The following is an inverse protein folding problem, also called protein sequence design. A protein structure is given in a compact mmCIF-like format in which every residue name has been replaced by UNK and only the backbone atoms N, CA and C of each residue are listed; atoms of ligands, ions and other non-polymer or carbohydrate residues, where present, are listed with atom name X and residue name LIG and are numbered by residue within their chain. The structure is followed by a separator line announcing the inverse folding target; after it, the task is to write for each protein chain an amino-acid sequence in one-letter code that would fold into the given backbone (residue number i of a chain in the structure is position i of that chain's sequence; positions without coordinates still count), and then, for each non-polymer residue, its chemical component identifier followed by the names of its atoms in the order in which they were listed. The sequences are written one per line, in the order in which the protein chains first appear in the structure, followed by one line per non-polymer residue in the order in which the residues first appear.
data_IF_592059073685
#
_entry.id   IF_592059073685
#
_cell.length_a   1.000
_cell.length_b   1.000
_cell.length_c   1.000
_cell.angle_alpha   90.00
_cell.angle_beta   90.00
_cell.angle_gamma   90.00
#
_symmetry.space_group_name_H-M   'P 1'
#
loop_
_entity.id
_entity.type
_entity.pdbx_description
1 polymer ?
#
# COMPACT_ATOMS: atom_id res chain seq x y z
N UNK A 1 0.49 8.26 -35.93
CA UNK A 1 -1.16 7.67 -35.46
C UNK A 1 -1.60 7.94 -34.24
N UNK A 2 -2.48 8.83 -33.65
CA UNK A 2 -2.96 9.14 -32.84
C UNK A 2 -4.54 8.18 -32.98
N UNK A 3 -4.30 7.08 -31.83
CA UNK A 3 -5.24 6.43 -31.90
C UNK A 3 -6.73 7.07 -31.08
N UNK A 4 -8.07 7.21 -31.61
CA UNK A 4 -8.69 7.71 -30.66
C UNK A 4 -8.88 6.70 -29.63
N UNK A 5 -8.69 7.05 -28.33
CA UNK A 5 -9.49 6.25 -26.96
C UNK A 5 -10.57 6.17 -27.27
N UNK A 6 -11.85 5.12 -27.78
CA UNK A 6 -12.46 5.41 -27.55
C UNK A 6 -13.17 5.49 -25.89
N UNK A 7 -14.31 6.56 -25.95
CA UNK A 7 -14.86 6.63 -24.62
C UNK A 7 -15.70 5.49 -24.33
N UNK A 8 -15.65 4.51 -23.28
CA UNK A 8 -16.56 3.46 -23.47
C UNK A 8 -17.85 4.30 -22.03
N UNK A 9 -18.99 4.70 -22.65
CA UNK A 9 -20.09 5.29 -21.71
C UNK A 9 -20.40 4.29 -20.49
N UNK A 10 -19.92 3.98 -19.07
CA UNK A 10 -20.61 3.29 -18.69
C UNK A 10 -22.18 3.30 -18.29
N UNK A 11 -22.63 1.62 -18.12
CA UNK A 11 -23.89 1.81 -17.91
C UNK A 11 -24.33 2.86 -17.05
N UNK A 12 -25.63 3.64 -16.25
CA UNK A 12 -25.86 4.10 -15.43
C UNK A 12 -26.15 3.34 -14.16
N UNK A 13 -25.59 4.19 -13.19
CA UNK A 13 -25.93 3.37 -11.67
C UNK A 13 -27.20 3.02 -11.35
N UNK A 14 -27.84 1.84 -10.74
CA UNK A 14 -28.62 0.99 -10.40
C UNK A 14 -29.45 2.20 -9.27
N UNK A 15 -30.81 1.99 -9.05
CA UNK A 15 -30.95 3.04 -7.86
C UNK A 15 -31.11 3.05 -6.21
N UNK A 16 -30.53 1.67 -6.07
CA UNK A 16 -30.01 1.06 -5.24
C UNK A 16 -28.73 0.74 -5.05
N UNK A 17 -27.52 1.35 -5.92
CA UNK A 17 -26.29 0.98 -6.11
C UNK A 17 -25.19 1.13 -4.72
N UNK A 18 -24.71 0.04 -4.06
CA UNK A 18 -23.48 0.14 -3.32
C UNK A 18 -22.59 0.75 -3.87
N UNK A 19 -21.31 1.55 -3.34
CA UNK A 19 -20.33 1.96 -3.83
C UNK A 19 -18.99 1.81 -2.74
N UNK A 20 -17.98 2.30 -3.02
CA UNK A 20 -17.18 2.03 -1.93
C UNK A 20 -16.08 3.36 -2.24
N UNK A 21 -16.15 3.99 -0.90
CA UNK A 21 -15.35 5.43 -0.87
C UNK A 21 -14.08 5.00 -0.52
N UNK A 22 -12.88 5.58 -1.49
CA UNK A 22 -11.06 5.11 -1.71
C UNK A 22 -10.48 6.86 -1.17
N UNK A 23 -10.00 6.01 -0.33
CA UNK A 23 -8.70 6.91 0.17
C UNK A 23 -7.40 6.53 0.21
N UNK A 24 -6.31 7.21 -0.54
CA UNK A 24 -4.74 6.78 -0.58
C UNK A 24 -4.62 6.79 1.19
N UNK A 25 -3.59 5.99 1.63
CA UNK A 25 -2.75 5.96 2.85
C UNK A 25 -1.36 6.40 2.05
N UNK A 26 -0.56 7.21 3.20
CA UNK A 26 0.81 7.10 3.26
C UNK A 26 1.13 5.79 3.81
N UNK A 27 2.02 5.02 3.40
CA UNK A 27 2.34 3.85 3.54
C UNK A 27 4.07 3.91 3.14
N UNK A 28 4.73 4.75 3.33
CA UNK A 28 6.25 4.69 2.87
C UNK A 28 6.41 4.80 1.52
N UNK A 29 7.58 5.16 1.36
CA UNK A 29 8.28 4.64 0.03
C UNK A 29 9.61 3.63 -0.01
N UNK A 30 9.34 2.89 -0.92
CA UNK A 30 10.68 1.91 -1.60
C UNK A 30 11.35 2.72 -2.61
N UNK A 31 12.78 2.19 -2.41
CA UNK A 31 13.75 2.46 -3.59
C UNK A 31 14.47 1.07 -4.15
N UNK A 32 14.54 1.05 -5.17
CA UNK A 32 14.59 -0.17 -6.25
C UNK A 32 15.39 0.06 -6.71
N UNK A 33 15.90 -1.15 -7.94
CA UNK A 33 17.02 -1.13 -8.90
C UNK A 33 15.55 -1.66 -9.59
N UNK A 34 15.71 -0.43 -11.00
CA UNK A 34 14.63 -0.21 -12.16
C UNK A 34 15.04 -1.49 -13.14
N UNK A 35 16.20 -1.82 -12.83
CA UNK A 35 16.77 -3.28 -14.29
C UNK A 35 15.90 -4.47 -13.67
N UNK A 36 15.36 -4.74 -12.42
CA UNK A 36 14.76 -5.24 -11.82
C UNK A 36 13.56 -6.07 -12.16
N UNK A 37 12.92 -4.64 -12.67
CA UNK A 37 11.46 -4.44 -13.22
C UNK A 37 11.13 -4.71 -14.68
N UNK A 38 11.75 -3.69 -15.16
CA UNK A 38 11.61 -3.46 -16.65
C UNK A 38 12.89 -4.06 -17.77
N UNK A 39 12.63 -4.98 -18.65
CA UNK A 39 13.90 -5.21 -19.19
C UNK A 39 14.68 -4.21 -20.28
N UNK A 40 15.57 -4.76 -20.06
CA UNK A 40 16.77 -4.35 -21.61
C UNK A 40 16.89 -2.59 -20.89
N UNK A 41 16.75 -2.28 -19.19
CA UNK A 41 17.23 -0.89 -18.99
C UNK A 41 18.54 -1.02 -18.23
N UNK A 42 19.20 -0.43 -18.11
CA UNK A 42 20.38 0.33 -16.86
C UNK A 42 20.12 0.30 -16.13
N UNK A 43 20.88 -0.24 -14.87
CA UNK A 43 20.87 -0.18 -13.21
C UNK A 43 20.89 1.08 -12.83
N UNK A 44 19.21 1.66 -12.45
CA UNK A 44 19.82 2.48 -12.21
C UNK A 44 18.24 2.63 -10.82
N UNK A 45 18.47 3.35 -9.48
CA UNK A 45 17.71 3.30 -8.49
C UNK A 45 16.85 4.61 -8.22
N UNK A 46 15.05 3.84 -8.38
CA UNK A 46 13.80 4.95 -8.12
C UNK A 46 13.28 4.41 -6.78
N UNK A 47 13.02 5.65 -6.42
CA UNK A 47 12.16 5.57 -5.48
C UNK A 47 10.46 5.80 -6.01
N UNK A 48 9.80 4.94 -5.42
CA UNK A 48 8.44 4.87 -5.32
C UNK A 48 8.13 4.94 -4.35
N UNK A 49 6.71 4.94 -4.39
CA UNK A 49 5.44 5.12 -3.19
C UNK A 49 5.08 3.47 -3.06
N UNK A 50 5.38 3.27 -1.49
CA UNK A 50 4.20 1.94 -1.32
C UNK A 50 3.24 2.19 -1.31
N UNK A 51 1.93 1.69 -1.99
CA UNK A 51 0.31 1.90 -2.20
C UNK A 51 -0.12 0.83 -0.89
N UNK A 52 -0.98 2.23 -0.37
CA UNK A 52 -2.48 1.99 0.39
C UNK A 52 -3.66 2.10 0.32
N UNK A 53 -4.50 1.57 0.64
CA UNK A 53 -5.97 2.41 0.75
C UNK A 53 -7.03 2.23 2.02
N UNK A 54 -7.40 2.92 2.65
CA UNK A 54 -8.92 2.79 2.63
C UNK A 54 -9.76 2.52 2.05
N UNK A 55 -11.24 1.73 2.39
CA UNK A 55 -11.87 1.73 1.90
C UNK A 55 -12.92 1.31 2.49
N UNK A 56 -13.91 2.22 2.22
CA UNK A 56 -15.49 2.42 3.35
C UNK A 56 -16.50 2.36 2.03
N UNK A 57 -17.30 0.96 3.13
CA UNK A 57 -18.79 0.63 2.04
C UNK A 57 -19.68 1.48 2.01
N UNK A 58 -19.99 2.42 1.48
CA UNK A 58 -21.53 2.82 1.39
C UNK A 58 -22.71 3.20 2.40
N UNK A 59 -23.21 1.77 2.32
CA UNK A 59 -23.96 1.66 3.04
C UNK A 59 -24.10 0.55 4.83
N UNK A 60 -22.81 -0.26 4.60
CA UNK A 60 -22.77 -0.53 5.58
C UNK A 60 -21.76 -0.15 6.40
N UNK A 61 -21.30 0.82 5.96
CA UNK A 61 -20.01 1.40 6.59
C UNK A 61 -18.28 0.85 6.96
N UNK A 62 -18.57 -0.78 6.01
CA UNK A 62 -17.46 -1.63 7.05
C UNK A 62 -16.62 -0.88 6.11
N UNK A 63 -15.69 -1.05 6.71
CA UNK A 63 -13.84 -0.54 6.40
C UNK A 63 -13.13 -1.63 6.21
N UNK A 64 -12.46 -1.27 5.19
CA UNK A 64 -11.10 -1.95 4.90
C UNK A 64 -10.01 -1.12 4.63
N UNK A 65 -8.34 -1.74 5.23
CA UNK A 65 -7.31 -1.05 4.80
C UNK A 65 -6.81 -2.54 3.56
N UNK A 66 -6.29 -1.96 2.48
CA UNK A 66 -6.01 -2.32 1.42
C UNK A 66 -4.64 -2.45 1.58
N UNK A 67 -3.31 -3.55 2.07
CA UNK A 67 -2.17 -3.27 2.25
C UNK A 67 -1.68 -2.11 3.49
N UNK A 68 -0.34 -2.72 3.83
CA UNK A 68 0.34 -1.86 4.86
C UNK A 68 1.32 -1.03 4.89
N UNK A 69 1.83 -1.14 3.17
CA UNK A 69 2.92 -0.34 3.35
C UNK A 69 4.32 -1.23 3.86
N UNK A 70 5.57 -0.13 3.94
CA UNK A 70 6.61 -0.91 4.30
C UNK A 70 6.39 -0.40 5.88
N UNK A 71 7.43 -1.26 6.57
CA UNK A 71 7.90 -0.97 8.02
C UNK A 71 8.97 0.33 8.22
N UNK A 72 9.11 0.80 9.10
CA UNK A 72 9.42 1.91 9.36
C UNK A 72 10.93 1.33 10.17
N UNK A 73 10.64 0.54 11.03
CA UNK A 73 11.70 -0.22 11.69
C UNK A 73 12.12 -1.41 10.64
N UNK A 74 13.20 -1.15 9.68
CA UNK A 74 14.05 -2.02 9.36
C UNK A 74 14.72 -3.28 9.69
N UNK A 75 14.96 -3.11 11.38
CA UNK A 75 15.81 -3.89 11.54
C UNK A 75 15.06 -5.48 12.29
N UNK A 76 13.59 -5.03 12.49
CA UNK A 76 12.46 -5.91 12.46
C UNK A 76 12.65 -7.09 11.56
N UNK A 77 13.01 -6.85 10.66
CA UNK A 77 12.71 -7.74 9.06
C UNK A 77 13.99 -8.56 9.55
N UNK A 78 13.29 -10.25 9.23
CA UNK A 78 14.00 -11.46 8.88
C UNK A 78 15.57 -11.11 8.58
N UNK A 79 16.54 -11.74 9.29
CA UNK A 79 18.23 -11.33 8.90
C UNK A 79 18.28 -11.78 7.30
N UNK A 80 17.48 -13.03 6.83
CA UNK A 80 17.47 -12.82 5.21
C UNK A 80 17.30 -12.04 4.55
N UNK A 81 16.04 -11.61 4.47
CA UNK A 81 15.46 -10.84 3.90
C UNK A 81 16.31 -9.22 4.23
N UNK A 82 16.78 -8.92 5.31
CA UNK A 82 17.59 -7.68 5.48
C UNK A 82 18.82 -8.11 4.96
N UNK A 83 19.43 -9.36 4.22
CA UNK A 83 20.69 -9.26 3.85
C UNK A 83 20.28 -9.68 1.90
N UNK A 84 19.29 -9.87 1.58
CA UNK A 84 18.75 -9.52 0.31
C UNK A 84 18.50 -8.49 -0.12
N UNK A 85 17.82 -7.71 0.60
CA UNK A 85 17.28 -6.64 0.28
C UNK A 85 18.85 -5.54 0.59
N UNK A 86 19.94 -5.44 1.09
CA UNK A 86 21.09 -5.12 0.96
C UNK A 86 21.95 -5.08 -0.16
N UNK A 87 22.08 -6.60 -0.82
CA UNK A 87 22.74 -6.93 -1.83
C UNK A 87 21.88 -6.75 -3.11
N UNK A 88 20.63 -6.44 -2.74
CA UNK A 88 19.53 -6.07 -4.39
C UNK A 88 19.92 -4.50 -4.09
N UNK A 89 20.06 -3.64 -3.61
CA UNK A 89 20.03 -2.75 -3.29
C UNK A 89 19.17 -1.93 -2.94
N UNK A 90 17.78 -2.61 -2.54
CA UNK A 90 16.33 -1.85 -1.65
C UNK A 90 16.33 -0.85 -0.29
N UNK A 91 16.35 0.04 -0.43
CA UNK A 91 15.84 0.61 0.78
C UNK A 91 14.63 1.18 0.86
N UNK A 92 13.99 1.52 2.10
CA UNK A 92 12.73 2.63 1.92
C UNK A 92 12.91 3.27 3.07
N UNK A 93 12.00 4.50 3.30
CA UNK A 93 12.03 5.31 4.32
C UNK A 93 10.19 5.83 4.05
N UNK A 94 10.03 5.55 5.58
CA UNK A 94 8.36 5.74 6.30
C UNK A 94 8.05 7.00 7.46
N UNK A 95 7.66 8.29 6.88
CA UNK A 95 7.64 9.57 7.27
C UNK A 95 6.22 9.07 7.95
N UNK A 96 5.12 8.69 7.48
CA UNK A 96 4.43 8.49 8.10
C UNK A 96 3.85 7.10 7.94
N UNK A 97 3.41 6.21 9.01
CA UNK A 97 2.83 4.74 8.63
C UNK A 97 1.04 4.51 8.40
N UNK A 98 0.88 3.95 7.39
CA UNK A 98 -0.99 3.28 7.37
C UNK A 98 -1.47 3.49 8.40
N UNK A 99 -1.44 3.46 9.87
CA UNK A 99 -2.07 3.49 11.16
C UNK A 99 -1.64 5.17 10.96
N UNK A 100 -0.76 5.89 11.09
CA UNK A 100 -0.55 7.25 11.49
C UNK A 100 -1.66 8.04 10.54
N UNK A 101 -1.46 7.89 9.31
CA UNK A 101 -2.13 8.30 8.08
C UNK A 101 -3.51 7.69 7.88
N UNK A 102 -4.18 6.87 8.78
CA UNK A 102 -5.70 6.45 8.96
C UNK A 102 -6.01 7.37 10.01
N UNK A 103 -5.27 7.72 11.48
CA UNK A 103 -5.43 8.53 12.54
C UNK A 103 -5.36 9.97 11.76
N UNK A 104 -4.51 10.48 11.30
CA UNK A 104 -4.65 12.16 10.48
C UNK A 104 -6.07 12.19 9.97
N UNK A 105 -6.36 11.17 8.87
CA UNK A 105 -7.84 11.28 8.23
C UNK A 105 -8.74 11.14 9.40
N UNK A 106 -8.75 11.21 10.24
CA UNK A 106 -9.58 10.49 11.41
C UNK A 106 -10.16 9.62 11.52
N UNK A 107 -9.87 8.54 11.48
CA UNK A 107 -10.02 7.03 11.32
C UNK A 107 -9.40 6.12 12.52
N UNK A 108 -9.80 5.88 13.14
CA UNK A 108 -9.00 5.22 14.10
C UNK A 108 -9.01 3.33 13.85
N UNK A 109 -7.80 2.91 14.27
CA UNK A 109 -6.95 1.65 14.02
C UNK A 109 -8.50 0.87 14.27
N UNK A 110 -8.90 0.96 15.24
CA UNK A 110 -9.71 -0.24 15.93
C UNK A 110 -11.29 0.07 15.00
N UNK A 111 -11.29 1.18 14.05
CA UNK A 111 -12.75 1.37 13.52
C UNK A 111 -12.50 0.15 12.01
N UNK A 112 -11.25 -0.04 11.84
CA UNK A 112 -10.84 -1.14 10.66
C UNK A 112 -11.51 -2.98 10.97
N UNK A 113 -12.37 -3.08 10.31
CA UNK A 113 -13.03 -4.40 10.05
C UNK A 113 -12.14 -5.23 9.63
N UNK A 114 -11.26 -5.34 8.44
CA UNK A 114 -10.61 -6.01 8.04
C UNK A 114 -9.34 -5.29 7.41
N UNK A 115 -8.20 -6.07 7.36
CA UNK A 115 -7.64 -6.28 6.16
C UNK A 115 -7.32 -6.68 5.27
N UNK A 116 -6.77 -6.35 3.84
CA UNK A 116 -6.84 -7.36 2.55
C UNK A 116 -5.66 -7.31 2.47
N UNK A 117 -4.02 -7.80 2.19
CA UNK A 117 -3.06 -7.60 1.38
C UNK A 117 -3.26 -8.31 0.51
N UNK A 118 -2.61 -7.52 -0.65
CA UNK A 118 -2.66 -7.85 -2.02
C UNK A 118 -1.81 -8.98 -2.34
N UNK A 119 -0.53 -9.15 -1.79
CA UNK A 119 0.36 -10.02 -1.32
C UNK A 119 1.24 -10.15 -0.78
N UNK A 120 2.47 -10.73 -0.72
CA UNK A 120 3.31 -11.05 0.45
C UNK A 120 4.56 -10.97 0.29
N UNK A 121 4.68 -9.03 -0.30
CA UNK A 121 5.81 -9.13 -0.33
C UNK A 121 6.14 -8.08 0.68
N UNK A 122 7.22 -7.43 1.36
CA UNK A 122 7.90 -7.21 2.52
C UNK A 122 7.36 -5.75 2.56
N UNK A 123 7.24 -4.92 1.46
CA UNK A 123 6.40 -3.67 1.09
C UNK A 123 4.81 -3.87 1.60
N UNK A 124 4.34 -4.84 1.51
CA UNK A 124 2.29 -4.52 1.46
C UNK A 124 2.47 -5.22 2.74
N UNK A 125 2.95 -5.96 4.03
CA UNK A 125 2.51 -6.24 4.93
C UNK A 125 3.51 -5.86 6.24
N UNK A 126 2.98 -5.31 7.62
CA UNK A 126 3.59 -5.35 8.15
C UNK A 126 3.16 -6.51 9.00
N UNK A 127 4.46 -7.02 9.74
CA UNK A 127 4.36 -8.20 10.90
C UNK A 127 4.10 -7.33 12.20
N UNK A 128 2.92 -7.36 12.45
CA UNK A 128 3.03 -7.55 14.43
C UNK A 128 3.46 -7.39 15.55
N UNK A 129 4.12 -6.41 15.86
CA UNK A 129 5.20 -6.31 16.89
C UNK A 129 4.62 -7.11 18.35
N UNK A 130 5.11 -7.91 19.18
CA UNK A 130 4.53 -7.96 20.09
C UNK A 130 4.11 -7.37 21.26
N UNK A 131 4.37 -6.04 21.17
CA UNK A 131 4.46 -4.70 21.95
C UNK A 131 3.14 -3.84 22.10
N UNK A 132 2.32 -4.07 20.61
CA UNK A 132 1.81 -2.73 20.32
C UNK A 132 0.42 -3.87 19.56
N UNK A 133 -1.09 -2.81 20.26
CA UNK A 133 -2.00 -3.30 19.88
C UNK A 133 -2.56 -2.66 18.79
N UNK A 134 -1.85 -2.21 17.57
CA UNK A 134 -1.88 -1.46 16.57
C UNK A 134 -1.43 -2.40 15.23
N UNK A 135 -1.71 -2.34 13.97
CA UNK A 135 -1.76 -3.67 13.05
C UNK A 135 -0.54 -3.68 12.82
#
# INVERSE_FOLDING_TARGET
MSGKIATVTLPPPALNQAYVDVSALEAGNICLPIDMLVADTERELAWCPSLAFSLRHSKTGFRIVFDLGTRRDFESYPPAMKKRMKELGFSSTVEQSVTESLEKGGVAAKEIDAVIVSHLHWDQYVTRSPRTHSF
#
